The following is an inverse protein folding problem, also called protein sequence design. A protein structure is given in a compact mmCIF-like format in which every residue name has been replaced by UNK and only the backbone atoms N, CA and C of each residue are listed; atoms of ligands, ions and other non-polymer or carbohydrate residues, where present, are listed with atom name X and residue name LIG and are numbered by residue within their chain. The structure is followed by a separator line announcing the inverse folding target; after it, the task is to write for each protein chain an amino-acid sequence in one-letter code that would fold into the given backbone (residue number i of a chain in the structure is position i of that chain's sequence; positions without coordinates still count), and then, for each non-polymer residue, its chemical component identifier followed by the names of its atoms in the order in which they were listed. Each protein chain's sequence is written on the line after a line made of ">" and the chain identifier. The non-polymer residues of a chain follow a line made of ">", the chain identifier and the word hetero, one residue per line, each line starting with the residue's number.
data_IF_124988503045
#
_entry.id   IF_124988503045
#
_cell.length_a   1.000
_cell.length_b   1.000
_cell.length_c   1.000
_cell.angle_alpha   90.00
_cell.angle_beta   90.00
_cell.angle_gamma   90.00
#
_symmetry.space_group_name_H-M   'P 1'
#
loop_
_entity.id
_entity.type
_entity.pdbx_description
1 polymer ?
#
# COMPACT_ATOMS: atom_id res chain seq x y z
N UNK A 1 22.25 -23.95 -9.81
CA UNK A 1 21.29 -23.27 -9.44
C UNK A 1 21.49 -21.79 -8.94
N UNK A 2 21.75 -21.05 -10.09
CA UNK A 2 22.45 -19.37 -9.21
C UNK A 2 21.73 -18.62 -7.85
N UNK A 3 22.14 -17.72 -7.38
CA UNK A 3 21.97 -16.83 -6.29
C UNK A 3 20.55 -15.98 -7.31
N UNK A 4 20.38 -15.42 -8.06
CA UNK A 4 19.26 -15.02 -8.89
C UNK A 4 17.97 -15.52 -9.58
N UNK A 5 17.85 -16.89 -9.75
CA UNK A 5 17.69 -17.92 -10.07
C UNK A 5 16.74 -18.21 -9.13
N UNK A 6 17.06 -18.50 -7.43
CA UNK A 6 16.49 -18.06 -6.25
C UNK A 6 15.73 -17.45 -5.75
N UNK A 7 16.36 -16.03 -6.26
CA UNK A 7 15.48 -14.75 -5.88
C UNK A 7 14.28 -14.46 -6.99
N UNK A 8 14.71 -14.69 -8.08
CA UNK A 8 13.31 -14.88 -9.10
C UNK A 8 12.32 -16.02 -8.76
N UNK A 9 12.60 -17.23 -8.45
CA UNK A 9 11.65 -18.46 -8.21
C UNK A 9 10.58 -17.93 -6.69
N UNK A 10 11.44 -16.66 -5.56
CA UNK A 10 10.35 -16.13 -4.36
C UNK A 10 9.54 -15.35 -4.88
N UNK A 11 9.36 -14.65 -6.02
CA UNK A 11 8.45 -13.16 -6.52
C UNK A 11 7.53 -13.74 -7.08
N UNK A 12 6.29 -12.72 -6.54
CA UNK A 12 5.20 -13.11 -7.73
C UNK A 12 4.64 -13.65 -9.06
N UNK A 13 6.20 -13.05 -9.83
CA UNK A 13 6.62 -12.88 -11.32
C UNK A 13 6.87 -14.72 -11.89
N UNK A 14 7.08 -15.52 -10.44
CA UNK A 14 7.50 -16.84 -11.04
C UNK A 14 6.66 -17.84 -11.15
N UNK A 15 6.44 -18.36 -11.97
CA UNK A 15 5.79 -19.91 -12.49
C UNK A 15 5.50 -20.86 -11.00
N UNK A 16 4.30 -20.81 -10.94
CA UNK A 16 3.74 -21.38 -9.62
C UNK A 16 3.17 -20.44 -8.09
N UNK A 17 3.70 -19.05 -8.75
CA UNK A 17 3.55 -18.10 -7.58
C UNK A 17 2.23 -18.13 -6.88
N UNK A 18 1.24 -18.10 -8.21
CA UNK A 18 -0.07 -17.86 -7.55
C UNK A 18 -0.86 -19.18 -8.00
N UNK A 19 -1.69 -19.88 -6.59
CA UNK A 19 -2.65 -20.71 -7.23
C UNK A 19 -3.44 -20.48 -7.95
N UNK A 20 -3.30 -21.92 -8.50
CA UNK A 20 -4.89 -21.95 -9.53
C UNK A 20 -5.95 -21.44 -9.37
N UNK A 21 -7.04 -21.77 -7.81
CA UNK A 21 -7.79 -21.34 -7.48
C UNK A 21 -7.51 -19.53 -7.64
N UNK A 22 -6.77 -18.73 -7.69
CA UNK A 22 -6.63 -17.01 -7.40
C UNK A 22 -6.01 -16.44 -8.83
N UNK A 23 -6.24 -17.57 -9.55
CA UNK A 23 -5.55 -17.20 -11.54
C UNK A 23 -6.44 -15.22 -11.86
N UNK A 24 -7.64 -15.67 -11.38
CA UNK A 24 -8.81 -14.34 -11.61
C UNK A 24 -8.19 -12.99 -11.61
N UNK A 25 -7.22 -12.89 -10.54
CA UNK A 25 -6.28 -12.07 -9.87
C UNK A 25 -5.06 -11.93 -10.29
N UNK A 26 -4.27 -12.39 -11.22
CA UNK A 26 -3.03 -12.69 -11.57
C UNK A 26 -2.54 -11.27 -12.14
N UNK A 27 -3.27 -10.58 -13.02
CA UNK A 27 -3.34 -9.35 -13.75
C UNK A 27 -3.09 -8.31 -12.55
N UNK A 28 -3.95 -8.56 -11.49
CA UNK A 28 -4.27 -7.56 -10.21
C UNK A 28 -3.05 -7.82 -9.57
N UNK A 29 -2.41 -8.96 -9.03
CA UNK A 29 -1.18 -9.38 -8.66
C UNK A 29 0.05 -8.69 -8.95
N UNK A 30 0.33 -9.27 -9.68
CA UNK A 30 1.56 -8.59 -11.06
C UNK A 30 1.75 -7.42 -11.43
N UNK A 31 0.81 -7.00 -11.57
CA UNK A 31 0.91 -5.52 -12.12
C UNK A 31 0.49 -4.37 -11.66
N UNK A 32 -1.02 -4.42 -10.90
CA UNK A 32 -1.67 -3.03 -10.40
C UNK A 32 -1.31 -3.25 -8.69
N UNK A 33 -0.80 -3.79 -8.53
CA UNK A 33 -0.44 -3.55 -6.51
C UNK A 33 0.54 -3.37 -7.17
N UNK A 34 2.25 -3.68 -7.68
CA UNK A 34 3.20 -3.02 -7.95
C UNK A 34 3.64 -1.96 -8.42
N UNK A 35 2.47 -1.63 -9.52
CA UNK A 35 2.18 -0.26 -10.13
C UNK A 35 1.68 0.98 -9.48
N UNK A 36 0.51 0.08 -8.44
CA UNK A 36 0.32 0.96 -6.95
C UNK A 36 1.13 1.67 -6.44
N UNK A 37 2.03 0.37 -5.57
CA UNK A 37 3.00 0.96 -4.70
C UNK A 37 4.24 2.02 -5.50
N UNK A 38 4.63 1.33 -6.64
CA UNK A 38 5.25 2.26 -7.17
C UNK A 38 5.33 3.87 -7.56
N UNK A 39 3.86 4.35 -8.07
CA UNK A 39 3.07 5.58 -7.96
C UNK A 39 3.37 5.78 -6.77
N UNK A 40 3.00 5.63 -5.54
CA UNK A 40 2.90 5.78 -3.98
C UNK A 40 4.58 6.63 -3.98
N UNK A 41 5.28 5.68 -3.87
CA UNK A 41 7.49 5.80 -3.92
C UNK A 41 7.01 7.41 -4.56
N UNK A 42 6.81 7.41 -6.06
CA UNK A 42 6.91 8.61 -6.36
C UNK A 42 6.04 9.76 -5.93
N UNK A 43 5.17 9.56 -5.84
CA UNK A 43 4.19 10.29 -5.17
C UNK A 43 4.90 11.05 -3.48
N UNK A 44 5.29 10.00 -2.80
CA UNK A 44 6.32 10.49 -1.68
C UNK A 44 7.03 11.55 -2.26
N UNK A 45 8.02 10.81 -3.03
CA UNK A 45 8.87 11.64 -3.58
C UNK A 45 9.04 13.31 -4.40
N UNK A 46 7.88 13.06 -5.05
CA UNK A 46 7.33 14.61 -5.88
C UNK A 46 7.32 15.30 -4.36
N UNK A 47 6.15 14.67 -2.95
CA UNK A 47 5.80 16.33 -2.13
C UNK A 47 7.28 16.29 -1.49
N UNK A 48 8.32 15.77 -1.51
CA UNK A 48 9.27 16.02 -0.56
C UNK A 48 10.32 17.42 -1.53
N UNK A 49 10.22 17.00 -3.21
CA UNK A 49 11.04 17.91 -3.98
C UNK A 49 10.21 19.27 -4.24
N UNK A 50 8.67 19.14 -4.71
CA UNK A 50 8.36 20.24 -5.28
C UNK A 50 7.22 20.34 -3.66
N UNK A 51 7.12 19.95 -2.83
CA UNK A 51 6.14 20.25 -1.50
C UNK A 51 4.78 19.95 -2.04
N UNK A 52 3.95 20.10 -0.65
CA UNK A 52 2.50 20.46 -1.19
C UNK A 52 2.00 21.31 -0.75
N UNK A 53 1.29 22.30 -1.40
CA UNK A 53 0.93 24.02 -0.93
C UNK A 53 -0.56 23.94 0.29
N UNK A 54 -0.89 23.18 0.43
CA UNK A 54 -1.89 22.75 0.89
C UNK A 54 -1.39 22.04 2.04
N UNK A 55 -0.39 20.66 2.50
CA UNK A 55 -0.27 20.76 3.58
C UNK A 55 0.75 21.62 4.02
N UNK A 56 1.73 22.31 3.93
CA UNK A 56 2.73 23.36 4.49
C UNK A 56 1.28 24.51 4.85
N UNK A 57 0.38 24.68 4.43
CA UNK A 57 -0.92 25.52 5.19
C UNK A 57 -0.98 25.47 6.59
N UNK A 58 -1.17 23.64 6.82
CA UNK A 58 -1.53 23.30 7.92
C UNK A 58 -0.58 22.66 9.11
N UNK A 59 0.91 22.80 8.21
CA UNK A 59 1.95 21.85 8.92
C UNK A 59 3.37 22.68 8.84
N UNK A 60 4.24 22.64 9.59
CA UNK A 60 5.84 22.92 9.24
C UNK A 60 6.14 22.03 8.11
N UNK A 61 7.09 22.74 7.01
CA UNK A 61 7.86 22.64 6.24
C UNK A 61 8.67 20.72 6.63
N UNK A 62 9.04 20.73 7.90
CA UNK A 62 9.70 19.52 8.14
C UNK A 62 9.33 18.60 8.26
N UNK A 63 7.99 18.64 8.95
CA UNK A 63 7.17 17.73 9.36
C UNK A 63 6.62 17.17 7.98
N UNK A 64 6.25 18.11 7.16
CA UNK A 64 5.61 17.43 5.99
C UNK A 64 6.23 16.55 5.08
N UNK A 65 7.58 17.23 4.87
CA UNK A 65 8.75 16.61 3.97
C UNK A 65 9.36 15.25 4.62
N UNK A 66 9.53 14.91 6.06
CA UNK A 66 9.24 13.62 7.06
C UNK A 66 8.29 12.59 6.94
N UNK A 67 6.68 13.06 6.66
CA UNK A 67 5.70 12.76 6.79
C UNK A 67 6.08 12.04 4.80
N UNK A 68 6.22 13.27 4.20
CA UNK A 68 6.15 12.33 2.88
C UNK A 68 7.24 11.70 2.38
N UNK A 69 8.60 11.60 3.12
CA UNK A 69 9.93 10.56 3.32
C UNK A 69 9.47 9.46 4.03
N UNK A 70 8.52 9.67 4.90
CA UNK A 70 8.04 8.11 5.33
C UNK A 70 6.61 7.53 4.22
N UNK A 71 6.24 8.24 3.99
CA UNK A 71 5.03 7.81 3.12
C UNK A 71 5.75 6.55 2.05
N UNK A 72 6.73 7.13 1.21
CA UNK A 72 8.02 6.78 0.17
C UNK A 72 8.19 5.77 0.53
N UNK A 73 9.10 5.61 2.10
CA UNK A 73 9.32 4.63 2.66
C UNK A 73 8.38 3.38 2.93
N UNK A 74 7.10 3.70 3.52
CA UNK A 74 6.22 2.51 3.59
C UNK A 74 5.72 1.55 2.40
N UNK A 75 5.69 2.45 1.38
CA UNK A 75 5.01 2.40 -0.25
C UNK A 75 6.47 1.43 -0.89
N UNK A 76 7.40 1.26 -0.41
CA UNK A 76 9.00 0.83 -0.86
C UNK A 76 8.36 -0.15 -0.20
N UNK A 77 8.44 -0.55 0.78
CA UNK A 77 8.56 -1.85 1.80
C UNK A 77 6.88 -2.63 1.32
N UNK A 78 5.86 -1.89 0.73
CA UNK A 78 5.18 -2.49 0.03
C UNK A 78 5.08 -3.08 -0.91
N UNK A 79 5.79 -2.10 -2.08
CA UNK A 79 6.21 -2.99 -3.02
C UNK A 79 7.13 -4.16 -3.02
N UNK A 80 7.83 -4.09 -2.06
CA UNK A 80 8.97 -5.53 -1.60
C UNK A 80 7.74 -6.54 -1.41
N UNK A 81 6.90 -5.82 -0.13
CA UNK A 81 5.85 -7.19 0.46
C UNK A 81 5.48 -7.60 -0.98
N UNK A 82 4.59 -6.89 -1.80
CA UNK A 82 3.89 -7.43 -2.79
C UNK A 82 4.66 -8.13 -3.80
N UNK A 83 5.78 -8.21 -4.25
CA UNK A 83 7.03 -9.12 -5.11
C UNK A 83 7.16 -10.28 -4.44
N UNK A 84 7.30 -9.90 -3.10
CA UNK A 84 7.66 -11.54 -2.80
C UNK A 84 6.79 -12.23 -1.29
N UNK A 85 5.73 -13.34 -1.94
CA UNK A 85 4.36 -13.63 -1.18
C UNK A 85 5.10 -13.83 0.57
N UNK A 86 6.05 -14.61 0.58
CA UNK A 86 6.44 -14.88 1.84
C UNK A 86 6.60 -13.57 2.96
N UNK A 87 6.93 -12.57 2.11
CA UNK A 87 6.66 -11.22 3.23
C UNK A 87 4.89 -10.69 3.26
N UNK A 88 4.18 -11.70 3.11
CA UNK A 88 2.63 -10.82 3.29
C UNK A 88 2.15 -10.16 4.39
N UNK A 89 2.77 -10.37 5.70
CA UNK A 89 2.76 -10.22 6.94
C UNK A 89 3.15 -9.26 6.86
N UNK A 90 4.34 -8.63 6.30
CA UNK A 90 5.19 -6.92 6.24
C UNK A 90 4.23 -6.02 5.43
N UNK A 91 4.05 -6.84 4.19
CA UNK A 91 2.68 -6.37 3.13
C UNK A 91 1.75 -5.61 3.84
N UNK A 92 0.63 -6.34 4.53
CA UNK A 92 -0.46 -6.11 5.29
C UNK A 92 -0.07 -5.07 6.54
N UNK A 93 0.88 -5.02 7.06
CA UNK A 93 1.51 -4.06 8.28
C UNK A 93 1.52 -2.44 7.26
N UNK A 94 2.29 -2.94 6.49
CA UNK A 94 2.60 -1.68 5.58
C UNK A 94 1.58 -1.10 4.76
N UNK A 95 0.54 -1.83 4.47
CA UNK A 95 -0.96 -1.20 3.74
C UNK A 95 -1.42 -0.70 4.65
N UNK A 96 -1.99 -1.28 5.53
CA UNK A 96 -2.30 -0.69 6.79
C UNK A 96 -1.94 0.79 7.30
N UNK A 97 -0.66 0.90 7.09
CA UNK A 97 0.32 2.28 7.99
C UNK A 97 0.08 3.10 6.65
N UNK A 98 0.11 2.79 5.40
CA UNK A 98 -0.09 3.30 4.01
C UNK A 98 -1.51 3.98 4.18
N UNK A 99 -2.62 3.30 4.24
CA UNK A 99 -4.07 3.28 4.28
C UNK A 99 -4.46 4.62 5.16
N UNK A 100 -3.83 4.16 6.71
CA UNK A 100 -3.54 5.65 7.95
C UNK A 100 -2.84 6.85 7.49
N UNK A 101 -2.11 6.60 6.93
CA UNK A 101 -1.16 7.82 6.48
C UNK A 101 -2.44 8.65 4.72
N UNK A 102 -2.87 8.09 4.03
CA UNK A 102 -3.76 8.52 3.24
C UNK A 102 -4.92 9.41 3.56
N UNK A 103 -5.76 8.47 4.56
CA UNK A 103 -6.91 8.50 5.58
C UNK A 103 -6.85 9.45 6.56
N UNK A 104 -5.32 9.87 7.61
CA UNK A 104 -4.95 10.98 7.79
C UNK A 104 -4.76 12.32 7.54
N UNK A 105 -4.26 12.15 6.05
CA UNK A 105 -4.25 13.59 5.30
C UNK A 105 -5.42 13.43 4.28
N UNK A 106 -5.98 12.87 4.37
CA UNK A 106 -7.45 13.60 3.95
C UNK A 106 -8.58 14.04 4.95
N UNK A 107 -8.45 13.66 6.19
CA UNK A 107 -8.75 14.43 7.72
C UNK A 107 -7.97 15.63 7.89
N UNK A 108 -7.31 15.58 8.01
CA UNK A 108 -5.94 16.70 7.99
C UNK A 108 -6.39 18.08 7.44
N UNK A 109 -6.83 17.89 5.63
CA UNK A 109 -7.30 19.19 5.04
C UNK A 109 -8.81 18.75 5.14
N UNK A 110 -9.65 17.66 5.25
CA UNK A 110 -10.92 18.23 6.14
C UNK A 110 -11.02 19.24 7.01
N UNK A 111 -10.30 18.71 8.00
CA UNK A 111 -11.21 19.31 9.50
C UNK A 111 -9.77 20.80 9.80
N UNK A 112 -8.57 20.61 9.06
CA UNK A 112 -7.50 22.27 9.09
C UNK A 112 -7.33 22.86 8.38
N UNK A 113 -7.61 22.39 6.77
CA UNK A 113 -7.87 23.60 6.05
C UNK A 113 -8.53 24.83 5.57
N UNK A 114 -7.69 26.04 5.68
CA UNK A 114 -8.54 26.95 5.56
C UNK A 114 -8.45 27.63 4.37
N UNK A 115 -8.82 27.58 3.48
CA UNK A 115 -8.58 27.94 1.84
C UNK A 115 -8.69 29.25 2.57
N UNK A 116 -8.06 30.29 1.37
CA UNK A 116 -7.91 31.89 1.29
C UNK A 116 -9.27 32.15 0.40
N UNK A 117 -9.00 33.41 0.58
CA UNK A 117 -10.10 34.52 -0.13
C UNK A 117 -10.18 34.09 -1.81
N UNK A 118 -10.79 33.30 -2.60
CA UNK A 118 -10.63 33.01 -3.94
C UNK A 118 -10.19 32.37 -4.24
N UNK A 119 -9.79 31.42 -3.58
CA UNK A 119 -9.18 29.93 -3.52
C UNK A 119 -10.16 28.52 -3.88
N UNK A 120 -10.92 27.61 -4.79
CA UNK A 120 -11.68 27.11 -4.54
C UNK A 120 -11.23 25.52 -3.64
N UNK A 121 -12.84 24.92 -2.88
CA UNK A 121 -12.78 24.28 -1.90
C UNK A 121 -11.44 23.05 -2.07
N UNK A 122 -11.25 22.65 -1.29
CA UNK A 122 -9.99 21.29 -1.95
C UNK A 122 -10.43 19.79 -2.00
N UNK A 123 -11.87 19.68 -2.04
CA UNK A 123 -12.25 18.54 -2.65
C UNK A 123 -12.14 17.69 -3.77
N UNK A 124 -11.95 18.32 -4.60
CA UNK A 124 -10.78 17.71 -5.76
C UNK A 124 -9.94 16.87 -5.21
N UNK A 125 -8.90 17.06 -4.68
CA UNK A 125 -7.76 16.92 -4.04
C UNK A 125 -8.36 15.88 -2.89
N UNK A 126 -9.19 15.90 -1.96
CA UNK A 126 -9.76 15.17 -1.01
C UNK A 126 -9.95 13.75 -2.07
N UNK A 127 -10.78 13.87 -3.12
CA UNK A 127 -11.73 13.34 -4.11
C UNK A 127 -10.45 12.03 -4.67
N UNK A 128 -9.42 13.08 -5.39
CA UNK A 128 -8.28 11.86 -6.22
C UNK A 128 -7.53 11.00 -4.53
N UNK A 129 -7.38 11.90 -3.29
CA UNK A 129 -6.63 10.99 -2.56
C UNK A 129 -7.65 9.61 -1.70
N UNK A 130 -9.01 10.19 -1.90
CA UNK A 130 -9.84 8.74 -1.36
C UNK A 130 -9.88 7.74 -2.66
N UNK A 131 -9.83 8.19 -3.74
CA UNK A 131 -9.77 6.99 -4.97
C UNK A 131 -8.62 6.24 -4.63
N UNK A 132 -7.90 6.78 -3.98
CA UNK A 132 -6.53 5.62 -3.78
C UNK A 132 -6.80 4.65 -3.08
N UNK A 133 -7.77 4.71 -2.06
CA UNK A 133 -7.84 4.04 -1.04
C UNK A 133 -8.52 2.59 -1.57
N UNK A 134 -9.29 2.28 -2.14
CA UNK A 134 -9.89 0.98 -3.00
C UNK A 134 -9.07 -0.34 -3.37
N UNK A 135 -7.49 0.36 -3.55
CA UNK A 135 -6.78 -0.89 -3.95
C UNK A 135 -5.97 -1.29 -3.09
N UNK A 136 -5.30 -0.49 -1.96
CA UNK A 136 -5.05 -1.31 -0.49
C UNK A 136 -5.69 -1.81 0.23
N UNK A 137 -6.88 -0.89 0.28
CA UNK A 137 -8.04 -1.84 1.19
C UNK A 137 -8.39 -3.18 0.79
N UNK A 138 -8.73 -3.46 -0.71
CA UNK A 138 -8.85 -4.44 -1.49
C UNK A 138 -7.85 -5.48 -1.11
N UNK A 139 -6.51 -5.27 -1.42
CA UNK A 139 -5.22 -5.52 -1.05
C UNK A 139 -5.65 -6.45 0.90
N UNK A 140 -5.77 -5.61 1.37
CA UNK A 140 -5.78 -5.96 2.70
C UNK A 140 -6.66 -7.15 2.39
N UNK A 141 -7.89 -6.90 2.30
CA UNK A 141 -9.03 -8.03 2.02
C UNK A 141 -8.51 -9.24 2.09
N UNK A 142 -8.39 -8.98 0.95
CA UNK A 142 -7.47 -10.58 -0.05
C UNK A 142 -6.53 -11.47 0.67
N UNK A 143 -5.59 -10.23 1.46
CA UNK A 143 -4.33 -10.95 2.46
C UNK A 143 -5.17 -11.64 4.01
N UNK A 144 -6.42 -10.91 4.22
CA UNK A 144 -7.20 -11.27 4.86
C UNK A 144 -7.27 -12.59 5.09
N UNK A 145 -8.25 -13.27 3.68
CA UNK A 145 -8.98 -14.18 3.24
C UNK A 145 -7.47 -15.43 3.35
N UNK A 146 -6.36 -14.83 2.70
CA UNK A 146 -5.41 -16.04 2.66
C UNK A 146 -4.69 -16.57 4.17
N UNK A 147 -4.80 -15.35 4.81
CA UNK A 147 -4.52 -15.77 6.67
C UNK A 147 -5.68 -16.34 7.33
N UNK A 148 -6.71 -16.13 6.94
CA UNK A 148 -7.73 -17.18 7.46
C UNK A 148 -8.06 -18.43 6.93
N UNK A 149 -7.80 -18.63 5.54
CA UNK A 149 -7.65 -19.63 4.75
C UNK A 149 -6.40 -20.79 5.05
N UNK A 150 -5.13 -19.91 5.90
CA UNK A 150 -4.03 -20.66 6.60
C UNK A 150 -4.29 -20.74 7.88
N UNK A 151 -4.79 -20.17 8.71
CA UNK A 151 -5.53 -20.54 10.22
C UNK A 151 -6.14 -21.61 10.03
N UNK A 152 -7.80 -21.57 8.93
CA UNK A 152 -8.20 -23.05 9.54
C UNK A 152 -7.67 -24.31 8.65
N UNK A 153 -7.30 -24.26 7.74
CA UNK A 153 -5.99 -25.26 7.39
C UNK A 153 -4.88 -26.06 8.38
N UNK A 154 -4.78 -25.20 9.29
CA UNK A 154 -3.79 -25.55 10.52
C UNK A 154 -4.37 -26.07 11.88
N UNK A 155 -5.76 -25.65 12.19
CA UNK A 155 -6.50 -26.16 12.77
C UNK A 155 -6.98 -27.55 12.52
N UNK A 156 -7.48 -27.67 10.97
CA UNK A 156 -8.04 -29.06 11.15
C UNK A 156 -6.84 -29.91 10.90
N UNK A 157 -5.76 -29.55 10.61
CA UNK A 157 -4.16 -30.51 10.79
C UNK A 157 -4.40 -31.15 12.13
N UNK A 158 -4.69 -30.19 12.71
CA UNK A 158 -4.29 -30.54 14.48
C UNK A 158 -5.45 -31.49 14.85
N UNK A 159 -6.59 -31.21 14.20
CA UNK A 159 -7.61 -32.08 14.49
C UNK A 159 -7.85 -33.65 14.28
N UNK A 160 -7.09 -33.73 13.31
CA UNK A 160 -6.86 -35.30 12.51
C UNK A 160 -5.74 -35.77 13.02
N UNK A 161 -4.54 -35.50 14.01
CA UNK A 161 -3.33 -35.72 14.88
C UNK A 161 -3.69 -36.46 15.99
N UNK A 162 -5.14 -35.41 17.18
CA UNK A 162 -5.73 -35.80 17.99
C UNK A 162 -6.67 -37.58 17.84
#
# INVERSE_FOLDING_TARGET
>A
MGRLQRLWAQTIWAEGAIPPSEWKYRNLKRVWLPLYDAIAIVAGWMAMWFGSRLLFRIFDMHLVDAVAGFYSLIAFVCLVGVAFPRLAAIEAAGKVILVGLIAGYIGAIIFYSKNPPGEPAPWFIVSMLAGLLPMPLFRLSLLGDEWAGRFIKRRRAREKVA
#
